data_IF_040553495506
#
_entry.id   IF_040553495506
#
_cell.length_a   1.000
_cell.length_b   1.000
_cell.length_c   1.000
_cell.angle_alpha   90.00
_cell.angle_beta   90.00
_cell.angle_gamma   90.00
#
_symmetry.space_group_name_H-M   'P 1'
#
loop_
_entity.id
_entity.type
_entity.pdbx_description
1 polymer ?
2 non-polymer ?
3 non-polymer ?
4 water ?
#
# COMPACT_ATOMS: atom_id res chain seq x y z
N UNK A 4 4.20 -12.06 -21.12
CA UNK A 4 4.94 -12.59 -19.93
C UNK A 4 5.55 -13.94 -20.31
N UNK A 5 6.86 -13.96 -20.52
CA UNK A 5 7.57 -15.16 -20.94
C UNK A 5 7.78 -16.24 -19.87
N UNK A 6 7.68 -15.82 -18.61
CA UNK A 6 7.86 -16.70 -17.45
C UNK A 6 6.53 -17.28 -16.96
N UNK A 7 5.45 -16.86 -17.57
CA UNK A 7 4.14 -17.31 -17.16
C UNK A 7 3.35 -17.75 -18.38
N UNK A 8 2.06 -17.98 -18.16
CA UNK A 8 1.16 -18.38 -19.22
C UNK A 8 0.25 -17.20 -19.56
N UNK A 9 -0.96 -17.51 -20.01
CA UNK A 9 -1.94 -16.51 -20.40
C UNK A 9 -2.28 -15.51 -19.29
N UNK A 10 -2.73 -14.34 -19.72
CA UNK A 10 -3.15 -13.27 -18.83
C UNK A 10 -4.60 -13.65 -18.50
N UNK A 11 -4.90 -13.73 -17.21
CA UNK A 11 -6.23 -14.08 -16.76
C UNK A 11 -7.11 -12.83 -16.81
N UNK A 12 -6.60 -11.73 -16.27
CA UNK A 12 -7.32 -10.45 -16.23
C UNK A 12 -6.35 -9.31 -16.50
N UNK A 13 -6.67 -8.47 -17.46
CA UNK A 13 -5.80 -7.34 -17.75
C UNK A 13 -6.02 -6.25 -16.69
N UNK A 14 -5.06 -5.32 -16.62
CA UNK A 14 -5.12 -4.21 -15.71
C UNK A 14 -6.41 -3.43 -15.91
N UNK A 15 -6.77 -3.16 -17.16
CA UNK A 15 -8.00 -2.42 -17.46
C UNK A 15 -9.22 -3.21 -16.97
N UNK A 16 -9.22 -4.53 -17.17
CA UNK A 16 -10.36 -5.34 -16.71
C UNK A 16 -10.46 -5.27 -15.18
N UNK A 17 -9.33 -5.37 -14.50
CA UNK A 17 -9.31 -5.30 -13.05
C UNK A 17 -9.80 -3.93 -12.56
N UNK A 18 -9.30 -2.86 -13.20
CA UNK A 18 -9.69 -1.49 -12.84
C UNK A 18 -11.19 -1.32 -12.96
N UNK A 19 -11.76 -1.80 -14.07
CA UNK A 19 -13.20 -1.73 -14.31
C UNK A 19 -14.04 -2.48 -13.24
N UNK A 20 -13.62 -3.70 -12.93
CA UNK A 20 -14.31 -4.48 -11.93
C UNK A 20 -14.19 -3.84 -10.56
N UNK A 21 -13.04 -3.26 -10.26
CA UNK A 21 -12.85 -2.60 -8.96
C UNK A 21 -13.78 -1.39 -8.85
N UNK A 22 -13.96 -0.68 -9.97
CA UNK A 22 -14.83 0.49 -9.95
C UNK A 22 -16.27 0.07 -9.67
N UNK A 23 -16.70 -1.03 -10.29
CA UNK A 23 -18.04 -1.54 -10.04
C UNK A 23 -18.20 -2.00 -8.59
N UNK A 24 -17.21 -2.69 -8.05
CA UNK A 24 -17.29 -3.13 -6.67
C UNK A 24 -17.36 -1.93 -5.73
N UNK A 25 -16.58 -0.89 -6.02
CA UNK A 25 -16.59 0.30 -5.18
C UNK A 25 -17.97 0.98 -5.25
N UNK A 26 -18.59 0.93 -6.42
CA UNK A 26 -19.91 1.51 -6.65
C UNK A 26 -20.94 0.80 -5.78
N UNK A 27 -20.83 -0.52 -5.72
CA UNK A 27 -21.73 -1.35 -4.92
C UNK A 27 -21.54 -1.08 -3.42
N UNK A 28 -20.27 -0.95 -3.01
CA UNK A 28 -19.96 -0.67 -1.61
C UNK A 28 -20.54 0.68 -1.23
N UNK A 29 -20.34 1.68 -2.10
CA UNK A 29 -20.83 3.02 -1.83
C UNK A 29 -22.35 2.96 -1.65
N UNK A 30 -23.01 2.21 -2.52
CA UNK A 30 -24.45 2.08 -2.43
C UNK A 30 -24.91 1.40 -1.16
N UNK A 31 -24.26 0.30 -0.81
CA UNK A 31 -24.60 -0.46 0.39
C UNK A 31 -24.42 0.30 1.70
N UNK A 32 -23.42 1.18 1.76
CA UNK A 32 -23.17 1.92 2.99
C UNK A 32 -23.76 3.33 2.97
N UNK A 33 -24.49 3.66 1.91
CA UNK A 33 -25.06 5.00 1.74
C UNK A 33 -25.88 5.51 2.91
N UNK A 34 -26.58 4.64 3.61
CA UNK A 34 -27.34 5.11 4.75
C UNK A 34 -26.71 4.84 6.11
N UNK A 35 -25.41 4.55 6.14
CA UNK A 35 -24.72 4.26 7.39
C UNK A 35 -24.14 5.49 8.08
N UNK A 36 -24.24 6.65 7.44
CA UNK A 36 -23.70 7.86 8.02
C UNK A 36 -22.17 7.88 8.12
N UNK A 37 -21.50 7.36 7.10
CA UNK A 37 -20.03 7.34 7.11
C UNK A 37 -19.59 8.78 7.03
N UNK A 38 -18.57 9.13 7.82
CA UNK A 38 -18.02 10.48 7.88
C UNK A 38 -16.56 10.44 8.28
N UNK A 39 -15.75 11.37 7.76
CA UNK A 39 -14.33 11.36 8.14
C UNK A 39 -14.22 11.63 9.65
N UNK A 40 -13.08 11.23 10.22
CA UNK A 40 -12.74 11.43 11.63
C UNK A 40 -13.52 10.55 12.59
N UNK A 41 -14.84 10.68 12.56
CA UNK A 41 -15.66 9.91 13.50
C UNK A 41 -16.20 8.60 12.99
N UNK A 42 -16.44 8.49 11.68
CA UNK A 42 -17.04 7.27 11.18
C UNK A 42 -16.65 6.88 9.75
N UNK A 43 -15.33 6.77 9.47
CA UNK A 43 -14.93 6.40 8.11
C UNK A 43 -15.09 4.88 7.90
N UNK A 44 -15.10 4.43 6.65
CA UNK A 44 -15.15 3.00 6.37
C UNK A 44 -13.69 2.55 6.58
N UNK A 45 -13.48 1.66 7.54
CA UNK A 45 -12.13 1.16 7.88
C UNK A 45 -11.75 -0.03 7.00
N UNK A 46 -10.75 0.18 6.15
CA UNK A 46 -10.25 -0.87 5.27
C UNK A 46 -9.08 -1.56 5.95
N UNK A 47 -9.27 -2.81 6.38
CA UNK A 47 -8.21 -3.57 7.02
C UNK A 47 -7.54 -4.41 5.94
N UNK A 48 -6.40 -3.93 5.47
CA UNK A 48 -5.66 -4.55 4.39
C UNK A 48 -4.68 -5.60 4.90
N UNK A 49 -4.85 -6.83 4.43
CA UNK A 49 -4.00 -7.92 4.86
C UNK A 49 -2.73 -7.94 3.98
N UNK A 50 -1.60 -7.63 4.59
CA UNK A 50 -0.34 -7.60 3.88
C UNK A 50 0.13 -9.04 3.65
N UNK A 51 0.95 -9.30 2.63
CA UNK A 51 1.45 -8.28 1.70
C UNK A 51 0.56 -8.15 0.49
N UNK A 52 0.04 -9.29 0.07
CA UNK A 52 -0.77 -9.37 -1.14
C UNK A 52 -1.82 -8.34 -1.51
N UNK A 53 -2.52 -7.80 -0.53
CA UNK A 53 -3.57 -6.84 -0.84
C UNK A 53 -3.13 -5.39 -1.05
N UNK A 54 -1.85 -5.09 -0.91
CA UNK A 54 -1.39 -3.71 -1.04
C UNK A 54 -1.81 -3.02 -2.32
N UNK A 55 -1.73 -3.73 -3.45
CA UNK A 55 -2.07 -3.10 -4.74
C UNK A 55 -3.58 -2.91 -4.90
N UNK A 56 -4.32 -3.96 -4.58
CA UNK A 56 -5.77 -3.94 -4.62
C UNK A 56 -6.27 -2.80 -3.71
N UNK A 57 -5.70 -2.72 -2.51
CA UNK A 57 -6.08 -1.69 -1.54
C UNK A 57 -5.85 -0.27 -2.09
N UNK A 58 -4.68 -0.03 -2.68
CA UNK A 58 -4.36 1.26 -3.26
C UNK A 58 -5.37 1.68 -4.33
N UNK A 59 -5.77 0.74 -5.19
CA UNK A 59 -6.73 1.05 -6.25
C UNK A 59 -8.16 1.12 -5.75
N UNK A 60 -8.51 0.23 -4.83
CA UNK A 60 -9.85 0.20 -4.27
C UNK A 60 -10.18 1.48 -3.48
N UNK A 61 -9.25 1.92 -2.64
CA UNK A 61 -9.51 3.12 -1.85
C UNK A 61 -9.75 4.37 -2.73
N UNK A 62 -9.07 4.41 -3.88
CA UNK A 62 -9.25 5.51 -4.83
C UNK A 62 -10.63 5.44 -5.53
N UNK A 63 -11.07 4.21 -5.83
CA UNK A 63 -12.38 4.03 -6.47
C UNK A 63 -13.48 4.40 -5.46
N UNK A 64 -13.24 4.10 -4.18
CA UNK A 64 -14.18 4.45 -3.11
C UNK A 64 -14.24 5.98 -3.00
N UNK A 65 -13.07 6.63 -3.14
CA UNK A 65 -12.97 8.09 -3.10
C UNK A 65 -13.81 8.68 -4.25
N UNK A 66 -13.80 8.02 -5.41
CA UNK A 66 -14.59 8.47 -6.55
C UNK A 66 -16.07 8.55 -6.18
N UNK A 67 -16.50 7.70 -5.24
CA UNK A 67 -17.88 7.69 -4.80
C UNK A 67 -18.09 8.40 -3.47
N UNK A 68 -17.12 9.22 -3.11
CA UNK A 68 -17.15 10.01 -1.90
C UNK A 68 -17.32 9.23 -0.62
N UNK A 69 -16.75 8.02 -0.59
CA UNK A 69 -16.81 7.19 0.61
C UNK A 69 -15.54 7.48 1.41
N UNK A 70 -15.67 8.07 2.61
CA UNK A 70 -14.48 8.37 3.42
C UNK A 70 -13.92 7.07 4.01
N UNK A 71 -12.62 6.84 3.85
CA UNK A 71 -12.02 5.61 4.35
C UNK A 71 -10.82 5.83 5.28
N UNK A 72 -10.55 4.83 6.11
CA UNK A 72 -9.41 4.84 7.03
C UNK A 72 -8.65 3.56 6.67
N UNK A 73 -7.37 3.69 6.31
CA UNK A 73 -6.58 2.53 5.93
C UNK A 73 -5.82 1.93 7.09
N UNK A 74 -5.91 0.62 7.25
CA UNK A 74 -5.18 -0.08 8.30
C UNK A 74 -4.44 -1.21 7.57
N UNK A 75 -3.27 -1.55 8.05
CA UNK A 75 -2.49 -2.62 7.43
C UNK A 75 -2.13 -3.60 8.53
N UNK A 76 -2.38 -4.87 8.29
CA UNK A 76 -2.07 -5.87 9.29
C UNK A 76 -1.21 -6.96 8.65
N UNK A 77 -0.55 -7.73 9.50
CA UNK A 77 0.33 -8.80 9.05
C UNK A 77 0.13 -9.98 10.00
N UNK A 78 0.00 -11.17 9.43
CA UNK A 78 -0.22 -12.38 10.21
C UNK A 78 0.76 -13.46 9.79
N UNK A 79 0.89 -14.49 10.61
CA UNK A 79 1.77 -15.60 10.27
C UNK A 79 1.17 -16.86 10.86
N UNK A 80 1.37 -17.93 10.15
CA UNK A 80 0.88 -19.23 10.56
C UNK A 80 2.02 -20.19 10.67
N UNK A 81 1.91 -21.03 11.66
CA UNK A 81 2.85 -22.11 11.76
C UNK A 81 2.16 -23.38 11.29
N UNK A 91 -2.77 -19.21 13.47
CA UNK A 91 -2.55 -17.83 12.93
C UNK A 91 -2.22 -16.91 14.09
N UNK A 92 -1.14 -16.13 13.95
CA UNK A 92 -0.71 -15.18 14.98
C UNK A 92 -0.66 -13.81 14.33
N UNK A 93 -0.99 -12.78 15.09
CA UNK A 93 -0.94 -11.42 14.57
C UNK A 93 0.47 -10.84 14.76
N UNK A 94 1.08 -10.39 13.66
CA UNK A 94 2.40 -9.78 13.70
C UNK A 94 2.17 -8.28 13.85
N UNK A 95 1.15 -7.77 13.16
CA UNK A 95 0.79 -6.35 13.25
C UNK A 95 -0.72 -6.23 13.19
N UNK A 96 -1.31 -5.56 14.17
CA UNK A 96 -2.77 -5.38 14.18
C UNK A 96 -3.08 -3.90 13.90
N UNK A 97 -4.35 -3.54 13.91
CA UNK A 97 -4.78 -2.18 13.63
C UNK A 97 -4.23 -1.20 14.65
N UNK A 98 -4.02 0.04 14.21
CA UNK A 98 -3.52 1.08 15.09
C UNK A 98 -4.62 1.82 15.85
N UNK A 99 -5.86 1.73 15.39
CA UNK A 99 -6.98 2.36 16.06
C UNK A 99 -8.08 1.32 16.28
N UNK A 100 -8.86 1.53 17.34
CA UNK A 100 -9.97 0.64 17.68
C UNK A 100 -11.01 0.63 16.57
N UNK A 101 -11.60 -0.54 16.33
CA UNK A 101 -12.66 -0.66 15.31
C UNK A 101 -14.03 -0.69 15.95
N UNK A 102 -14.06 -0.65 17.27
CA UNK A 102 -15.33 -0.68 17.99
C UNK A 102 -16.26 0.45 17.54
N UNK A 103 -17.47 0.08 17.15
CA UNK A 103 -18.44 1.05 16.70
C UNK A 103 -18.23 1.50 15.27
N UNK A 104 -17.21 0.97 14.60
CA UNK A 104 -16.92 1.38 13.23
C UNK A 104 -17.38 0.36 12.21
N UNK A 105 -17.49 0.81 10.97
CA UNK A 105 -17.86 -0.05 9.86
C UNK A 105 -16.52 -0.46 9.26
N UNK A 106 -16.24 -1.75 9.35
CA UNK A 106 -15.00 -2.34 8.91
C UNK A 106 -15.14 -3.26 7.71
N UNK A 107 -14.14 -3.22 6.83
CA UNK A 107 -14.10 -4.03 5.64
C UNK A 107 -12.71 -4.65 5.57
N UNK A 108 -12.61 -5.97 5.69
CA UNK A 108 -11.32 -6.64 5.58
C UNK A 108 -11.04 -6.83 4.09
N UNK A 109 -9.85 -6.41 3.67
CA UNK A 109 -9.41 -6.46 2.26
C UNK A 109 -8.31 -7.52 2.05
N UNK A 110 -8.57 -8.46 1.14
CA UNK A 110 -7.64 -9.54 0.83
C UNK A 110 -7.48 -9.68 -0.67
N UNK A 111 -6.30 -10.14 -1.10
CA UNK A 111 -6.08 -10.35 -2.53
C UNK A 111 -6.75 -11.63 -3.02
N UNK A 112 -6.73 -12.66 -2.19
CA UNK A 112 -7.35 -13.95 -2.56
C UNK A 112 -7.80 -14.75 -1.35
N UNK A 113 -8.96 -15.38 -1.50
CA UNK A 113 -9.47 -16.26 -0.46
C UNK A 113 -9.65 -17.59 -1.16
N UNK A 114 -8.95 -18.60 -0.63
CA UNK A 114 -9.02 -19.95 -1.14
C UNK A 114 -9.47 -20.90 -0.02
N UNK A 115 -8.57 -21.28 0.88
CA UNK A 115 -8.92 -22.15 1.99
C UNK A 115 -9.80 -21.44 3.00
N UNK A 116 -9.65 -20.11 3.05
CA UNK A 116 -10.36 -19.19 3.96
C UNK A 116 -9.93 -19.34 5.42
N UNK A 117 -8.84 -20.07 5.66
CA UNK A 117 -8.37 -20.27 7.02
C UNK A 117 -7.92 -18.97 7.68
N UNK A 118 -7.20 -18.13 6.95
CA UNK A 118 -6.74 -16.87 7.51
C UNK A 118 -7.88 -15.88 7.66
N UNK A 119 -8.59 -15.66 6.57
CA UNK A 119 -9.68 -14.71 6.56
C UNK A 119 -10.75 -15.05 7.61
N UNK A 120 -11.06 -16.34 7.76
CA UNK A 120 -12.06 -16.72 8.74
C UNK A 120 -11.50 -16.42 10.15
N UNK A 121 -10.22 -16.68 10.37
CA UNK A 121 -9.58 -16.37 11.65
C UNK A 121 -9.68 -14.86 11.95
N UNK A 122 -9.36 -14.03 10.96
CA UNK A 122 -9.44 -12.58 11.13
C UNK A 122 -10.87 -12.10 11.32
N UNK A 123 -11.80 -12.66 10.55
CA UNK A 123 -13.19 -12.26 10.68
C UNK A 123 -13.67 -12.58 12.09
N UNK A 124 -13.35 -13.77 12.59
CA UNK A 124 -13.74 -14.12 13.95
C UNK A 124 -13.14 -13.16 14.98
N UNK A 125 -11.86 -12.87 14.82
CA UNK A 125 -11.16 -11.97 15.72
C UNK A 125 -11.75 -10.56 15.77
N UNK A 126 -12.03 -10.00 14.62
CA UNK A 126 -12.59 -8.65 14.57
C UNK A 126 -14.04 -8.59 15.00
N UNK A 127 -14.78 -9.65 14.72
CA UNK A 127 -16.20 -9.73 15.09
C UNK A 127 -16.37 -9.51 16.60
N UNK A 128 -15.46 -10.06 17.38
CA UNK A 128 -15.55 -9.94 18.84
C UNK A 128 -15.19 -8.56 19.37
N UNK A 129 -14.64 -7.70 18.53
CA UNK A 129 -14.25 -6.37 18.95
C UNK A 129 -15.35 -5.32 18.83
N UNK A 130 -16.57 -5.80 18.65
CA UNK A 130 -17.73 -4.93 18.55
C UNK A 130 -17.77 -3.85 17.46
N UNK A 131 -17.41 -4.20 16.20
CA UNK A 131 -17.48 -3.15 15.17
C UNK A 131 -18.96 -2.90 14.87
N UNK A 132 -19.30 -1.75 14.28
CA UNK A 132 -20.69 -1.45 13.92
C UNK A 132 -21.13 -2.48 12.86
N UNK A 133 -20.23 -2.82 11.96
CA UNK A 133 -20.48 -3.83 10.95
C UNK A 133 -19.14 -4.34 10.50
N UNK A 134 -19.12 -5.57 9.98
CA UNK A 134 -17.89 -6.23 9.53
C UNK A 134 -18.14 -7.03 8.27
N UNK A 135 -17.50 -6.63 7.17
CA UNK A 135 -17.64 -7.32 5.90
C UNK A 135 -16.26 -7.57 5.35
N UNK A 136 -16.20 -8.30 4.23
CA UNK A 136 -14.95 -8.62 3.57
C UNK A 136 -15.04 -8.38 2.06
N UNK A 137 -13.94 -7.95 1.47
CA UNK A 137 -13.86 -7.72 0.03
C UNK A 137 -12.59 -8.42 -0.41
N UNK A 138 -12.69 -9.27 -1.43
CA UNK A 138 -11.55 -10.01 -1.95
C UNK A 138 -11.39 -9.73 -3.44
N UNK A 139 -10.14 -9.68 -3.88
CA UNK A 139 -9.88 -9.46 -5.28
C UNK A 139 -10.26 -10.75 -6.04
N UNK A 140 -9.73 -11.88 -5.55
CA UNK A 140 -9.99 -13.18 -6.16
C UNK A 140 -10.57 -14.18 -5.17
N UNK A 141 -11.48 -15.01 -5.66
CA UNK A 141 -12.11 -16.02 -4.83
C UNK A 141 -12.05 -17.38 -5.51
N UNK A 142 -11.33 -18.30 -4.88
CA UNK A 142 -11.30 -19.69 -5.38
C UNK A 142 -12.32 -20.40 -4.45
N UNK A 143 -13.61 -20.25 -4.77
CA UNK A 143 -14.70 -20.79 -3.96
C UNK A 143 -14.64 -22.28 -3.69
N UNK A 144 -13.87 -22.99 -4.52
CA UNK A 144 -13.71 -24.42 -4.39
C UNK A 144 -12.57 -24.84 -3.46
N UNK A 145 -11.66 -23.91 -3.15
CA UNK A 145 -10.53 -24.24 -2.29
C UNK A 145 -10.75 -24.18 -0.78
N UNK A 146 -11.98 -24.01 -0.36
CA UNK A 146 -12.30 -23.90 1.06
C UNK A 146 -11.93 -25.05 1.98
N UNK A 147 -11.38 -24.70 3.12
CA UNK A 147 -11.01 -25.65 4.19
C UNK A 147 -11.96 -25.36 5.37
N UNK A 148 -12.65 -24.23 5.31
CA UNK A 148 -13.65 -23.81 6.31
C UNK A 148 -14.65 -22.97 5.51
N UNK A 149 -15.98 -23.11 5.77
CA UNK A 149 -16.96 -22.33 5.01
C UNK A 149 -16.74 -20.84 5.21
N UNK A 150 -16.71 -20.10 4.10
CA UNK A 150 -16.55 -18.67 4.16
C UNK A 150 -17.04 -18.00 2.91
N UNK A 151 -17.90 -17.01 3.08
CA UNK A 151 -18.49 -16.28 1.99
C UNK A 151 -18.06 -14.81 2.10
N UNK A 152 -17.29 -14.34 1.13
CA UNK A 152 -16.87 -12.94 1.12
C UNK A 152 -18.06 -12.08 0.70
N UNK A 153 -18.17 -10.87 1.26
CA UNK A 153 -19.26 -9.97 0.89
C UNK A 153 -19.12 -9.36 -0.49
N UNK A 154 -17.90 -9.03 -0.91
CA UNK A 154 -17.67 -8.48 -2.24
C UNK A 154 -16.50 -9.22 -2.86
N UNK A 155 -16.63 -9.60 -4.12
CA UNK A 155 -15.60 -10.34 -4.84
C UNK A 155 -15.38 -9.68 -6.20
N UNK A 156 -14.14 -9.37 -6.52
CA UNK A 156 -13.84 -8.75 -7.81
C UNK A 156 -13.95 -9.81 -8.90
N UNK A 157 -13.41 -11.00 -8.63
CA UNK A 157 -13.48 -12.09 -9.61
C UNK A 157 -13.39 -13.47 -8.98
N UNK A 158 -14.23 -14.39 -9.46
CA UNK A 158 -14.22 -15.78 -8.99
C UNK A 158 -13.30 -16.48 -9.98
N UNK A 159 -12.38 -17.30 -9.50
CA UNK A 159 -11.46 -17.97 -10.40
C UNK A 159 -11.37 -19.47 -10.14
N UNK A 160 -10.94 -20.24 -11.14
CA UNK A 160 -10.80 -21.69 -10.99
C UNK A 160 -9.59 -21.95 -10.12
N UNK A 161 -9.26 -23.21 -9.91
CA UNK A 161 -8.12 -23.56 -9.07
C UNK A 161 -6.83 -23.52 -9.89
N UNK A 162 -6.51 -22.33 -10.40
CA UNK A 162 -5.30 -22.10 -11.20
C UNK A 162 -4.38 -21.27 -10.31
N UNK A 163 -3.07 -21.46 -10.41
CA UNK A 163 -2.16 -20.66 -9.59
C UNK A 163 -1.88 -19.42 -10.44
N UNK A 164 -2.25 -18.26 -9.89
CA UNK A 164 -2.09 -16.98 -10.56
C UNK A 164 -1.10 -16.06 -9.84
N UNK A 165 -0.52 -15.11 -10.58
CA UNK A 165 0.44 -14.15 -10.03
C UNK A 165 0.14 -12.79 -10.62
N UNK A 166 0.72 -11.76 -10.02
CA UNK A 166 0.51 -10.40 -10.51
C UNK A 166 -0.52 -9.66 -9.69
N UNK A 167 -0.49 -8.33 -9.78
CA UNK A 167 -1.43 -7.49 -9.06
C UNK A 167 -1.44 -7.82 -7.56
N UNK A 168 -0.24 -8.00 -6.99
CA UNK A 168 -0.14 -8.33 -5.58
C UNK A 168 0.08 -9.80 -5.29
N UNK A 169 -0.41 -10.67 -6.17
CA UNK A 169 -0.26 -12.13 -5.99
C UNK A 169 1.15 -12.60 -6.33
N UNK A 170 1.64 -13.53 -5.54
CA UNK A 170 3.02 -13.97 -5.70
C UNK A 170 3.29 -15.45 -5.90
N UNK A 171 4.51 -15.73 -6.36
CA UNK A 171 5.02 -17.09 -6.47
C UNK A 171 6.26 -16.96 -5.59
N UNK A 172 6.14 -17.37 -4.34
CA UNK A 172 7.21 -17.27 -3.35
C UNK A 172 7.77 -15.84 -3.26
N UNK A 173 6.84 -14.89 -3.05
CA UNK A 173 7.11 -13.47 -2.91
C UNK A 173 7.64 -12.77 -4.16
N UNK A 174 7.50 -13.40 -5.32
CA UNK A 174 7.95 -12.79 -6.56
C UNK A 174 6.75 -12.52 -7.46
N UNK A 175 6.91 -11.58 -8.38
CA UNK A 175 5.88 -11.21 -9.36
C UNK A 175 4.65 -10.47 -8.84
N UNK A 176 4.73 -9.89 -7.65
CA UNK A 176 3.60 -9.15 -7.11
C UNK A 176 3.36 -7.86 -7.89
N UNK A 177 4.42 -7.37 -8.52
CA UNK A 177 4.37 -6.10 -9.22
C UNK A 177 3.72 -6.04 -10.58
N UNK A 178 3.32 -7.19 -11.13
CA UNK A 178 2.70 -7.18 -12.47
C UNK A 178 1.39 -6.39 -12.49
N UNK A 179 1.13 -5.70 -13.60
CA UNK A 179 -0.08 -4.91 -13.75
C UNK A 179 -1.29 -5.79 -14.02
N UNK A 180 -1.05 -6.96 -14.59
CA UNK A 180 -2.11 -7.90 -14.93
C UNK A 180 -2.05 -9.13 -14.02
N UNK A 181 -3.15 -9.88 -13.98
CA UNK A 181 -3.19 -11.13 -13.21
C UNK A 181 -2.98 -12.22 -14.28
N UNK A 182 -1.89 -12.98 -14.14
CA UNK A 182 -1.54 -14.00 -15.12
C UNK A 182 -1.53 -15.41 -14.55
N UNK A 183 -1.83 -16.37 -15.40
CA UNK A 183 -1.87 -17.77 -15.02
C UNK A 183 -0.46 -18.33 -15.02
N UNK A 184 0.00 -18.82 -13.88
CA UNK A 184 1.32 -19.41 -13.83
C UNK A 184 1.09 -20.89 -14.07
N UNK A 185 0.17 -21.48 -13.32
CA UNK A 185 -0.16 -22.89 -13.44
C UNK A 185 -1.63 -23.03 -13.71
N UNK A 186 -1.99 -23.39 -14.94
CA UNK A 186 -3.40 -23.55 -15.33
C UNK A 186 -4.18 -24.62 -14.58
N UNK A 187 -5.67 -24.32 -14.95
CA UNK A 187 -6.91 -24.17 -14.19
C UNK A 187 -7.60 -25.51 -13.99
N UNK B 4 -13.78 19.08 -4.18
CA UNK B 4 -12.65 19.38 -3.26
C UNK B 4 -12.92 20.66 -2.47
N UNK B 5 -14.05 20.70 -1.75
CA UNK B 5 -14.45 21.87 -0.96
C UNK B 5 -13.45 22.17 0.18
N UNK B 6 -12.74 21.13 0.62
CA UNK B 6 -11.75 21.21 1.69
C UNK B 6 -10.36 21.59 1.13
N UNK B 7 -10.26 21.65 -0.19
CA UNK B 7 -8.99 21.95 -0.83
C UNK B 7 -8.89 23.42 -1.21
N UNK B 8 -7.67 23.92 -1.15
CA UNK B 8 -7.40 25.29 -1.50
C UNK B 8 -6.75 25.37 -2.86
N UNK B 9 -6.01 24.33 -3.23
CA UNK B 9 -5.30 24.32 -4.50
C UNK B 9 -4.99 22.88 -4.92
N UNK B 10 -4.92 22.64 -6.23
CA UNK B 10 -4.55 21.32 -6.75
C UNK B 10 -3.07 21.48 -7.08
N UNK B 11 -2.21 20.68 -6.46
CA UNK B 11 -0.81 20.77 -6.76
C UNK B 11 -0.46 19.88 -7.94
N UNK B 12 -0.89 18.63 -7.88
CA UNK B 12 -0.62 17.68 -8.95
C UNK B 12 -1.83 16.78 -9.17
N UNK B 13 -2.21 16.58 -10.43
CA UNK B 13 -3.32 15.71 -10.74
C UNK B 13 -2.78 14.29 -10.76
N UNK B 14 -3.70 13.33 -10.77
CA UNK B 14 -3.34 11.92 -10.83
C UNK B 14 -2.48 11.63 -12.06
N UNK B 15 -2.81 12.25 -13.19
CA UNK B 15 -2.04 12.04 -14.43
C UNK B 15 -0.63 12.62 -14.36
N UNK B 16 -0.49 13.78 -13.74
CA UNK B 16 0.84 14.40 -13.59
C UNK B 16 1.72 13.52 -12.71
N UNK B 17 1.13 13.00 -11.62
CA UNK B 17 1.89 12.14 -10.72
C UNK B 17 2.29 10.84 -11.44
N UNK B 18 1.36 10.25 -12.17
CA UNK B 18 1.65 9.03 -12.91
C UNK B 18 2.85 9.24 -13.83
N UNK B 19 2.84 10.33 -14.58
CA UNK B 19 3.93 10.63 -15.50
C UNK B 19 5.25 10.79 -14.74
N UNK B 20 5.22 11.52 -13.63
CA UNK B 20 6.42 11.72 -12.82
C UNK B 20 6.93 10.42 -12.23
N UNK B 21 6.02 9.54 -11.82
CA UNK B 21 6.42 8.25 -11.27
C UNK B 21 7.11 7.44 -12.36
N UNK B 22 6.57 7.47 -13.58
CA UNK B 22 7.19 6.71 -14.68
C UNK B 22 8.58 7.25 -14.99
N UNK B 23 8.75 8.56 -14.88
CA UNK B 23 10.04 9.17 -15.13
C UNK B 23 11.05 8.71 -14.09
N UNK B 24 10.64 8.69 -12.82
CA UNK B 24 11.51 8.23 -11.73
C UNK B 24 11.86 6.77 -11.94
N UNK B 25 10.87 5.97 -12.32
CA UNK B 25 11.06 4.54 -12.57
C UNK B 25 12.09 4.30 -13.68
N UNK B 26 12.07 5.15 -14.70
CA UNK B 26 13.01 4.99 -15.81
C UNK B 26 14.41 5.30 -15.33
N UNK B 27 14.52 6.31 -14.47
CA UNK B 27 15.80 6.73 -13.90
C UNK B 27 16.38 5.62 -13.07
N UNK B 28 15.56 5.02 -12.21
CA UNK B 28 16.00 3.91 -11.37
C UNK B 28 16.49 2.74 -12.24
N UNK B 29 15.73 2.42 -13.29
CA UNK B 29 16.08 1.33 -14.20
C UNK B 29 17.45 1.60 -14.83
N UNK B 30 17.65 2.84 -15.27
CA UNK B 30 18.90 3.25 -15.88
C UNK B 30 20.03 3.12 -14.84
N UNK B 31 19.77 3.61 -13.64
CA UNK B 31 20.78 3.58 -12.58
C UNK B 31 21.19 2.19 -12.12
N UNK B 32 20.28 1.24 -12.11
CA UNK B 32 20.60 -0.11 -11.65
C UNK B 32 20.87 -1.13 -12.75
N UNK B 33 20.83 -0.71 -14.02
CA UNK B 33 21.03 -1.66 -15.11
C UNK B 33 22.29 -2.51 -15.02
N UNK B 34 23.38 -1.94 -14.51
CA UNK B 34 24.58 -2.73 -14.40
C UNK B 34 24.80 -3.31 -13.02
N UNK B 35 23.82 -3.14 -12.13
CA UNK B 35 23.91 -3.62 -10.74
C UNK B 35 23.68 -5.09 -10.43
N UNK B 36 23.35 -5.89 -11.43
CA UNK B 36 23.16 -7.32 -11.19
C UNK B 36 21.87 -7.75 -10.55
N UNK B 37 20.80 -6.97 -10.73
CA UNK B 37 19.51 -7.34 -10.16
C UNK B 37 19.01 -8.53 -10.98
N UNK B 38 18.30 -9.43 -10.33
CA UNK B 38 17.76 -10.59 -11.02
C UNK B 38 16.59 -11.07 -10.22
N UNK B 39 15.52 -11.48 -10.92
CA UNK B 39 14.28 -11.99 -10.29
C UNK B 39 14.57 -13.10 -9.29
N UNK B 40 13.84 -13.07 -8.17
CA UNK B 40 13.94 -14.06 -7.11
C UNK B 40 15.23 -14.03 -6.27
N UNK B 41 16.36 -14.18 -6.94
CA UNK B 41 17.66 -14.21 -6.29
C UNK B 41 18.18 -12.83 -5.88
N UNK B 42 18.01 -11.82 -6.72
CA UNK B 42 18.53 -10.50 -6.38
C UNK B 42 17.65 -9.33 -6.86
N UNK B 43 16.42 -9.26 -6.33
CA UNK B 43 15.53 -8.17 -6.73
C UNK B 43 15.87 -6.85 -6.03
N UNK B 44 15.39 -5.73 -6.57
CA UNK B 44 15.58 -4.44 -5.92
C UNK B 44 14.53 -4.50 -4.81
N UNK B 45 14.98 -4.31 -3.58
CA UNK B 45 14.09 -4.35 -2.43
C UNK B 45 13.53 -2.98 -2.07
N UNK B 46 12.21 -2.84 -2.19
CA UNK B 46 11.56 -1.58 -1.85
C UNK B 46 11.05 -1.71 -0.41
N UNK B 47 11.57 -0.90 0.50
CA UNK B 47 11.10 -0.93 1.88
C UNK B 47 10.12 0.24 2.00
N UNK B 48 8.84 -0.10 1.96
CA UNK B 48 7.75 0.88 2.02
C UNK B 48 7.39 1.25 3.46
N UNK B 49 7.51 2.52 3.80
CA UNK B 49 7.20 2.96 5.17
C UNK B 49 5.72 3.29 5.27
N UNK B 50 4.98 2.46 6.01
CA UNK B 50 3.55 2.68 6.16
C UNK B 50 3.30 3.88 7.08
N UNK B 51 2.13 4.53 7.01
CA UNK B 51 1.04 4.16 6.10
C UNK B 51 1.11 4.87 4.76
N UNK B 52 1.50 6.15 4.81
CA UNK B 52 1.53 7.01 3.65
C UNK B 52 2.12 6.55 2.33
N UNK B 53 3.13 5.70 2.34
CA UNK B 53 3.73 5.29 1.07
C UNK B 53 3.00 4.16 0.36
N UNK B 54 1.91 3.64 0.95
CA UNK B 54 1.18 2.51 0.34
C UNK B 54 0.74 2.71 -1.10
N UNK B 55 0.19 3.90 -1.39
CA UNK B 55 -0.29 4.22 -2.74
C UNK B 55 0.87 4.40 -3.73
N UNK B 56 1.83 5.24 -3.35
CA UNK B 56 3.02 5.48 -4.16
C UNK B 56 3.71 4.14 -4.47
N UNK B 57 3.86 3.28 -3.47
CA UNK B 57 4.50 1.99 -3.69
C UNK B 57 3.77 1.12 -4.72
N UNK B 58 2.43 1.11 -4.65
CA UNK B 58 1.64 0.32 -5.59
C UNK B 58 1.86 0.80 -7.02
N UNK B 59 1.90 2.12 -7.21
CA UNK B 59 2.06 2.65 -8.56
C UNK B 59 3.52 2.57 -9.03
N UNK B 60 4.45 2.78 -8.09
CA UNK B 60 5.88 2.73 -8.40
C UNK B 60 6.32 1.33 -8.80
N UNK B 61 5.93 0.31 -8.04
CA UNK B 61 6.38 -1.03 -8.38
C UNK B 61 5.87 -1.43 -9.78
N UNK B 62 4.67 -0.99 -10.15
CA UNK B 62 4.14 -1.27 -11.49
C UNK B 62 4.95 -0.54 -12.59
N UNK B 63 5.35 0.70 -12.30
CA UNK B 63 6.15 1.47 -13.25
C UNK B 63 7.52 0.82 -13.40
N UNK B 64 8.06 0.26 -12.32
CA UNK B 64 9.37 -0.42 -12.36
C UNK B 64 9.27 -1.72 -13.16
N UNK B 65 8.13 -2.39 -13.02
CA UNK B 65 7.85 -3.61 -13.77
C UNK B 65 7.85 -3.27 -15.29
N UNK B 66 7.28 -2.12 -15.65
CA UNK B 66 7.27 -1.65 -17.05
C UNK B 66 8.69 -1.63 -17.62
N UNK B 67 9.67 -1.34 -16.77
CA UNK B 67 11.08 -1.28 -17.16
C UNK B 67 11.84 -2.56 -16.86
N UNK B 68 11.10 -3.61 -16.56
CA UNK B 68 11.67 -4.92 -16.26
C UNK B 68 12.61 -4.94 -15.10
N UNK B 69 12.35 -4.13 -14.09
CA UNK B 69 13.20 -4.10 -12.91
C UNK B 69 12.52 -5.04 -11.90
N UNK B 70 13.18 -6.15 -11.53
CA UNK B 70 12.59 -7.09 -10.57
C UNK B 70 12.59 -6.45 -9.18
N UNK B 71 11.47 -6.51 -8.47
CA UNK B 71 11.39 -5.91 -7.13
C UNK B 71 10.78 -6.80 -6.07
N UNK B 72 11.16 -6.56 -4.83
CA UNK B 72 10.61 -7.27 -3.69
C UNK B 72 10.02 -6.17 -2.82
N UNK B 73 8.80 -6.36 -2.36
CA UNK B 73 8.14 -5.36 -1.53
C UNK B 73 8.18 -5.75 -0.07
N UNK B 74 8.64 -4.82 0.76
CA UNK B 74 8.68 -5.01 2.20
C UNK B 74 7.87 -3.82 2.73
N UNK B 75 7.11 -4.04 3.79
CA UNK B 75 6.30 -2.97 4.38
C UNK B 75 6.68 -2.89 5.83
N UNK B 76 7.08 -1.70 6.28
CA UNK B 76 7.47 -1.55 7.67
C UNK B 76 6.53 -0.56 8.37
N UNK B 77 6.39 -0.73 9.68
CA UNK B 77 5.50 0.12 10.47
C UNK B 77 6.29 0.62 11.68
N UNK B 78 6.30 1.93 11.86
CA UNK B 78 7.01 2.58 12.97
C UNK B 78 6.03 3.46 13.76
N UNK B 79 6.41 3.80 14.99
CA UNK B 79 5.59 4.67 15.82
C UNK B 79 6.48 5.63 16.58
N UNK B 80 6.00 6.85 16.74
CA UNK B 80 6.82 7.86 17.44
C UNK B 80 6.65 7.70 18.96
N UNK B 81 7.73 8.33 19.49
CA UNK B 81 7.70 8.40 20.93
C UNK B 81 6.81 9.56 21.41
N UNK B 82 6.29 9.46 22.62
CA UNK B 82 5.49 10.57 23.18
C UNK B 82 6.22 11.88 22.78
N UNK B 83 5.68 13.03 23.18
CA UNK B 83 6.21 14.41 22.83
C UNK B 83 7.58 14.82 23.47
N UNK B 84 8.60 15.15 22.68
CA UNK B 84 9.87 15.66 23.27
C UNK B 84 10.73 14.53 23.94
N UNK B 85 10.59 13.27 23.51
CA UNK B 85 11.43 12.14 24.07
C UNK B 85 12.68 11.95 23.21
N UNK B 86 12.63 12.41 21.97
CA UNK B 86 13.78 12.25 21.09
C UNK B 86 14.03 13.52 20.31
N UNK B 87 15.31 13.75 20.02
CA UNK B 87 15.75 14.91 19.24
C UNK B 87 16.71 14.39 18.17
N UNK B 88 16.51 13.14 17.78
CA UNK B 88 17.32 12.50 16.75
C UNK B 88 16.42 11.70 15.83
N UNK B 89 15.11 11.93 15.93
CA UNK B 89 14.17 11.23 15.08
C UNK B 89 13.95 9.74 15.34
N UNK B 90 14.41 9.27 16.50
CA UNK B 90 14.22 7.88 16.85
C UNK B 90 12.72 7.50 16.86
N UNK B 91 12.41 6.30 16.38
CA UNK B 91 11.05 5.80 16.35
C UNK B 91 11.10 4.34 16.77
N UNK B 92 9.93 3.79 17.14
CA UNK B 92 9.78 2.38 17.54
C UNK B 92 9.45 1.55 16.30
N UNK B 93 10.10 0.40 16.16
CA UNK B 93 9.82 -0.48 15.02
C UNK B 93 8.67 -1.43 15.38
N UNK B 94 7.49 -1.24 14.79
CA UNK B 94 6.38 -2.14 15.08
C UNK B 94 6.38 -3.34 14.13
N UNK B 95 6.92 -3.14 12.92
CA UNK B 95 7.00 -4.22 11.94
C UNK B 95 8.20 -3.93 11.06
N UNK B 96 9.17 -4.84 11.05
CA UNK B 96 10.36 -4.69 10.23
C UNK B 96 10.28 -5.60 8.99
N UNK B 97 11.33 -5.59 8.18
CA UNK B 97 11.36 -6.38 6.97
C UNK B 97 11.25 -7.87 7.34
N UNK B 98 10.53 -8.62 6.54
CA UNK B 98 10.38 -10.04 6.80
C UNK B 98 11.58 -10.87 6.36
N UNK B 99 12.38 -10.33 5.43
CA UNK B 99 13.56 -11.06 4.94
C UNK B 99 14.76 -10.12 5.01
N UNK B 100 15.95 -10.71 5.07
CA UNK B 100 17.19 -9.96 5.18
C UNK B 100 17.52 -9.11 3.94
N UNK B 101 18.14 -7.94 4.18
CA UNK B 101 18.52 -7.07 3.08
C UNK B 101 20.02 -7.12 2.79
N UNK B 102 20.77 -7.89 3.58
CA UNK B 102 22.21 -7.99 3.37
C UNK B 102 22.54 -8.48 1.96
N UNK B 103 23.47 -7.77 1.30
CA UNK B 103 23.87 -8.12 -0.06
C UNK B 103 22.92 -7.65 -1.14
N UNK B 104 21.79 -7.06 -0.75
CA UNK B 104 20.80 -6.59 -1.71
C UNK B 104 20.80 -5.09 -1.90
N UNK B 105 20.23 -4.68 -3.03
CA UNK B 105 20.09 -3.27 -3.37
C UNK B 105 18.75 -2.91 -2.81
N UNK B 106 18.77 -1.92 -1.91
CA UNK B 106 17.58 -1.49 -1.20
C UNK B 106 17.21 -0.07 -1.49
N UNK B 107 15.90 0.16 -1.53
CA UNK B 107 15.38 1.48 -1.78
C UNK B 107 14.27 1.70 -0.75
N UNK B 108 14.45 2.68 0.13
CA UNK B 108 13.41 3.02 1.09
C UNK B 108 12.42 3.94 0.35
N UNK B 109 11.13 3.64 0.50
CA UNK B 109 10.05 4.39 -0.16
C UNK B 109 9.20 5.13 0.86
N UNK B 110 9.16 6.46 0.73
CA UNK B 110 8.40 7.31 1.63
C UNK B 110 7.49 8.30 0.83
N UNK B 111 6.35 8.74 1.44
CA UNK B 111 5.42 9.68 0.73
C UNK B 111 5.91 11.11 0.82
N UNK B 112 6.55 11.44 1.91
CA UNK B 112 7.08 12.77 2.03
C UNK B 112 8.27 12.84 2.97
N UNK B 113 9.23 13.69 2.62
CA UNK B 113 10.40 13.97 3.45
C UNK B 113 10.38 15.48 3.67
N UNK B 114 10.23 15.87 4.92
CA UNK B 114 10.23 17.29 5.28
C UNK B 114 11.29 17.53 6.35
N UNK B 115 11.03 17.16 7.58
CA UNK B 115 12.06 17.39 8.57
C UNK B 115 13.20 16.42 8.35
N UNK B 116 12.86 15.26 7.76
CA UNK B 116 13.79 14.15 7.49
C UNK B 116 14.25 13.42 8.77
N UNK B 117 13.68 13.76 9.92
CA UNK B 117 14.08 13.08 11.15
C UNK B 117 13.88 11.54 11.14
N UNK B 118 12.71 11.07 10.71
CA UNK B 118 12.44 9.64 10.65
C UNK B 118 13.20 8.98 9.53
N UNK B 119 13.17 9.56 8.34
CA UNK B 119 13.89 8.98 7.20
C UNK B 119 15.41 8.89 7.47
N UNK B 120 15.98 9.91 8.10
CA UNK B 120 17.40 9.87 8.43
C UNK B 120 17.67 8.72 9.42
N UNK B 121 16.79 8.57 10.41
CA UNK B 121 16.93 7.49 11.39
C UNK B 121 16.83 6.11 10.71
N UNK B 122 15.82 5.95 9.85
CA UNK B 122 15.62 4.67 9.14
C UNK B 122 16.75 4.37 8.19
N UNK B 123 17.23 5.40 7.49
CA UNK B 123 18.33 5.24 6.57
C UNK B 123 19.56 4.71 7.31
N UNK B 124 19.92 5.33 8.42
CA UNK B 124 21.07 4.87 9.18
C UNK B 124 20.86 3.46 9.75
N UNK B 125 19.64 3.15 10.15
CA UNK B 125 19.30 1.83 10.70
C UNK B 125 19.55 0.72 9.66
N UNK B 126 19.04 0.89 8.44
CA UNK B 126 19.23 -0.10 7.39
C UNK B 126 20.64 -0.14 6.82
N UNK B 127 21.30 1.00 6.84
CA UNK B 127 22.65 1.10 6.34
C UNK B 127 23.59 0.12 7.07
N UNK B 128 23.39 -0.07 8.36
CA UNK B 128 24.26 -0.96 9.13
C UNK B 128 23.99 -2.43 8.91
N UNK B 129 22.94 -2.73 8.13
CA UNK B 129 22.57 -4.10 7.84
C UNK B 129 23.30 -4.64 6.61
N UNK B 130 24.30 -3.92 6.16
CA UNK B 130 25.12 -4.33 5.04
C UNK B 130 24.43 -4.61 3.69
N UNK B 131 23.48 -3.76 3.27
CA UNK B 131 22.86 -4.03 1.97
C UNK B 131 23.92 -3.72 0.89
N UNK B 132 23.73 -4.21 -0.33
CA UNK B 132 24.66 -3.93 -1.43
C UNK B 132 24.74 -2.40 -1.65
N UNK B 133 23.59 -1.73 -1.53
CA UNK B 133 23.50 -0.26 -1.64
C UNK B 133 22.18 0.12 -1.01
N UNK B 134 22.08 1.37 -0.60
CA UNK B 134 20.91 1.90 0.05
C UNK B 134 20.58 3.29 -0.45
N UNK B 135 19.39 3.43 -1.01
CA UNK B 135 18.95 4.72 -1.53
C UNK B 135 17.52 4.96 -1.06
N UNK B 136 16.99 6.16 -1.32
CA UNK B 136 15.63 6.51 -0.93
C UNK B 136 14.90 7.16 -2.10
N UNK B 137 13.60 6.94 -2.16
CA UNK B 137 12.76 7.54 -3.18
C UNK B 137 11.55 8.05 -2.41
N UNK B 138 11.22 9.33 -2.63
CA UNK B 138 10.09 9.96 -1.96
C UNK B 138 9.14 10.54 -3.00
N UNK B 139 7.85 10.50 -2.67
CA UNK B 139 6.85 11.05 -3.56
C UNK B 139 7.01 12.57 -3.55
N UNK B 140 7.02 13.16 -2.36
CA UNK B 140 7.14 14.60 -2.23
C UNK B 140 8.30 15.00 -1.34
N UNK B 141 8.94 16.11 -1.67
CA UNK B 141 10.06 16.61 -0.88
C UNK B 141 9.88 18.08 -0.55
N UNK B 142 9.82 18.40 0.74
CA UNK B 142 9.78 19.80 1.16
C UNK B 142 11.25 20.09 1.52
N UNK B 143 12.05 20.45 0.52
CA UNK B 143 13.47 20.67 0.73
C UNK B 143 13.84 21.66 1.80
N UNK B 144 12.99 22.66 2.01
CA UNK B 144 13.28 23.67 3.01
C UNK B 144 12.78 23.30 4.41
N UNK B 145 12.16 22.13 4.55
CA UNK B 145 11.64 21.73 5.85
C UNK B 145 12.57 20.94 6.77
N UNK B 146 13.81 20.72 6.37
CA UNK B 146 14.74 19.93 7.16
C UNK B 146 15.06 20.38 8.60
N UNK B 147 15.16 19.40 9.48
CA UNK B 147 15.57 19.61 10.88
C UNK B 147 16.90 18.86 11.08
N UNK B 148 17.25 18.06 10.08
CA UNK B 148 18.51 17.31 10.02
C UNK B 148 18.81 17.22 8.52
N UNK B 149 20.08 17.29 8.12
CA UNK B 149 20.33 17.21 6.67
C UNK B 149 19.95 15.85 6.10
N UNK B 150 19.39 15.86 4.89
CA UNK B 150 19.05 14.62 4.22
C UNK B 150 18.69 14.86 2.78
N UNK B 151 19.25 14.06 1.88
CA UNK B 151 18.94 14.16 0.45
C UNK B 151 18.34 12.86 -0.04
N UNK B 152 17.14 12.91 -0.63
CA UNK B 152 16.52 11.71 -1.20
C UNK B 152 17.22 11.47 -2.53
N UNK B 153 17.40 10.21 -2.92
CA UNK B 153 18.04 9.93 -4.19
C UNK B 153 17.11 10.18 -5.39
N UNK B 154 15.83 9.86 -5.21
CA UNK B 154 14.84 10.05 -6.25
C UNK B 154 13.66 10.77 -5.62
N UNK B 155 13.08 11.71 -6.35
CA UNK B 155 11.96 12.53 -5.86
C UNK B 155 10.96 12.72 -6.99
N UNK B 156 9.70 12.43 -6.72
CA UNK B 156 8.67 12.57 -7.74
C UNK B 156 8.33 14.06 -7.94
N UNK B 157 8.28 14.80 -6.85
CA UNK B 157 8.00 16.24 -6.94
C UNK B 157 8.44 17.02 -5.71
N UNK B 158 8.95 18.21 -5.93
CA UNK B 158 9.34 19.11 -4.85
C UNK B 158 8.10 19.93 -4.56
N UNK B 159 7.89 20.29 -3.30
CA UNK B 159 6.73 21.10 -2.95
C UNK B 159 7.15 22.17 -1.94
N UNK B 160 6.38 23.28 -1.89
CA UNK B 160 6.69 24.34 -0.95
C UNK B 160 6.13 23.93 0.40
N UNK B 161 6.24 24.79 1.41
CA UNK B 161 5.69 24.43 2.75
C UNK B 161 4.22 24.81 2.87
N UNK B 162 3.41 23.89 2.39
CA UNK B 162 1.96 23.99 2.46
C UNK B 162 1.50 22.66 3.05
N UNK B 163 0.26 22.62 3.57
CA UNK B 163 -0.28 21.38 4.12
C UNK B 163 -0.86 20.60 2.93
N UNK B 164 -0.13 19.58 2.51
CA UNK B 164 -0.54 18.77 1.38
C UNK B 164 -1.15 17.45 1.82
N UNK B 165 -2.15 17.01 1.06
CA UNK B 165 -2.83 15.76 1.34
C UNK B 165 -3.12 15.06 0.02
N UNK B 166 -3.51 13.80 0.11
CA UNK B 166 -3.84 13.04 -1.08
C UNK B 166 -2.70 12.15 -1.48
N UNK B 167 -3.05 11.13 -2.27
CA UNK B 167 -2.08 10.16 -2.78
C UNK B 167 -1.26 9.53 -1.64
N UNK B 168 -1.98 9.17 -0.56
CA UNK B 168 -1.35 8.55 0.59
C UNK B 168 -1.10 9.45 1.78
N UNK B 169 -0.93 10.76 1.52
CA UNK B 169 -0.67 11.72 2.57
C UNK B 169 -1.94 12.10 3.29
N UNK B 170 -1.85 12.29 4.59
CA UNK B 170 -3.05 12.56 5.37
C UNK B 170 -3.08 13.83 6.19
N UNK B 171 -4.29 14.12 6.66
CA UNK B 171 -4.56 15.15 7.63
C UNK B 171 -5.33 14.33 8.69
N UNK B 172 -4.68 14.01 9.80
CA UNK B 172 -5.34 13.24 10.85
C UNK B 172 -5.94 11.95 10.28
N UNK B 173 -5.10 11.21 9.57
CA UNK B 173 -5.45 9.95 8.93
C UNK B 173 -6.63 10.05 7.96
N UNK B 174 -6.88 11.24 7.45
CA UNK B 174 -7.99 11.50 6.52
C UNK B 174 -7.40 12.01 5.18
N UNK B 175 -8.13 11.74 4.09
CA UNK B 175 -7.74 12.18 2.73
C UNK B 175 -6.58 11.45 2.06
N UNK B 176 -6.14 10.35 2.65
CA UNK B 176 -5.04 9.59 2.03
C UNK B 176 -5.47 9.00 0.68
N UNK B 177 -6.77 8.72 0.55
CA UNK B 177 -7.33 8.08 -0.64
C UNK B 177 -7.55 8.96 -1.87
N UNK B 178 -7.31 10.26 -1.75
CA UNK B 178 -7.50 11.11 -2.92
C UNK B 178 -6.54 10.70 -4.03
N UNK B 179 -6.98 10.84 -5.29
CA UNK B 179 -6.18 10.51 -6.45
C UNK B 179 -5.17 11.61 -6.82
N UNK B 180 -5.45 12.83 -6.35
CA UNK B 180 -4.63 14.01 -6.62
C UNK B 180 -3.93 14.48 -5.34
N UNK B 181 -2.94 15.34 -5.51
CA UNK B 181 -2.20 15.93 -4.39
C UNK B 181 -2.67 17.38 -4.33
N UNK B 182 -3.31 17.72 -3.21
CA UNK B 182 -3.90 19.04 -3.02
C UNK B 182 -3.46 19.70 -1.72
N UNK B 183 -3.68 21.02 -1.64
CA UNK B 183 -3.33 21.78 -0.45
C UNK B 183 -4.60 21.91 0.38
N UNK B 184 -4.50 21.56 1.64
CA UNK B 184 -5.65 21.62 2.54
C UNK B 184 -5.92 23.07 2.95
N UNK B 185 -7.18 23.47 2.95
CA UNK B 185 -7.55 24.84 3.35
C UNK B 185 -7.20 25.01 4.83
N UNK B 186 -6.45 26.06 5.18
CA UNK B 186 -6.06 26.35 6.57
C UNK B 186 -7.20 26.33 7.57
N UNK B 187 -8.40 26.66 7.10
CA UNK B 187 -9.57 26.68 7.95
C UNK B 187 -9.91 25.31 8.50
N UNK B 188 -9.29 24.27 7.95
CA UNK B 188 -9.56 22.90 8.39
C UNK B 188 -8.69 22.44 9.56
N UNK B 189 -7.42 22.81 9.54
CA UNK B 189 -6.51 22.37 10.59
C UNK B 189 -6.09 23.45 11.58
#
# INVERSE_FOLDING_TARGET
PREYEFAEKILFTEEEIRTRIKEVAKRIADDYKGKGLRPYVNPLVLISVLKGSFMFTADLCRALCDFNVPVRMEFICVSSYGEGLTSSGQVRMLLDTRHSIEGHHVLIVEDIVDTALTLNYLYHMYFTRRPASLKTVVLLDKREGRRVPFSADYVVANIPNAFVIGYGLDYDDTYRELRDIVVLRPEVYAEREAARQKKQRAIGSADTDRDAKREFHSKY
PREYEFAEKILFTEEEIRTRIKEVAKRIADDYKGKGLRPYVNPLVLISVLKGSFMFTADLCRALCDFNVPVRMEFICVSSYGEGLTSSGQVRMLLDTRHSIEGHHVLIVEDIVDTALTLNYLYHMYFTRRPASLKTVVLLDKREGRRVPFSADYVVANIPNAFVIGYGLDYDDTYRELRDIVVLRPEVYAEREAARQKKQRAIGSADTDRDAKREFHSKY
#
